data_IF_227686688473
#
_entry.id   IF_227686688473
#
_cell.length_a   1.000
_cell.length_b   1.000
_cell.length_c   1.000
_cell.angle_alpha   90.00
_cell.angle_beta   90.00
_cell.angle_gamma   90.00
#
_symmetry.space_group_name_H-M   'P 1'
#
loop_
_entity.id
_entity.type
_entity.pdbx_description
1 polymer ?
#
# COMPACT_ATOMS: atom_id res chain seq x y z
N UNK A 1 -1.87 -19.43 11.02
CA UNK A 1 -1.02 -19.23 11.66
C UNK A 1 -0.52 -18.31 12.37
N UNK A 2 -0.05 -18.35 13.90
CA UNK A 2 0.21 -17.29 14.67
C UNK A 2 1.95 -17.84 14.62
N UNK A 3 2.56 -16.21 14.25
CA UNK A 3 4.42 -16.62 14.24
C UNK A 3 4.72 -17.32 15.77
N UNK A 4 5.95 -18.01 15.40
CA UNK A 4 6.44 -18.28 16.38
C UNK A 4 7.31 -17.55 17.46
N UNK A 5 7.36 -16.43 16.76
CA UNK A 5 7.74 -15.36 18.17
C UNK A 5 6.60 -14.91 18.86
N UNK A 6 5.39 -14.41 18.05
CA UNK A 6 4.32 -14.13 19.07
C UNK A 6 4.07 -15.27 19.76
N UNK A 7 4.41 -16.56 19.49
CA UNK A 7 3.84 -17.36 20.66
C UNK A 7 5.01 -17.49 21.69
N UNK A 8 6.32 -17.10 21.63
CA UNK A 8 7.08 -17.25 22.60
C UNK A 8 7.26 -15.98 23.15
N UNK A 9 6.55 -14.79 22.87
CA UNK A 9 6.50 -13.67 23.55
C UNK A 9 5.17 -13.68 24.57
N UNK A 10 4.41 -14.43 24.02
CA UNK A 10 2.82 -14.84 24.85
C UNK A 10 3.03 -15.94 26.01
N UNK A 11 4.44 -17.21 25.72
CA UNK A 11 4.40 -17.92 26.69
C UNK A 11 5.85 -17.22 27.73
N UNK A 12 6.61 -16.21 27.23
CA UNK A 12 7.77 -15.47 27.73
C UNK A 12 6.61 -14.57 29.15
N UNK A 13 5.64 -13.96 28.42
CA UNK A 13 5.03 -13.17 29.81
C UNK A 13 4.03 -13.72 30.61
N UNK A 14 3.28 -15.27 30.22
CA UNK A 14 2.75 -16.04 31.00
C UNK A 14 3.64 -16.09 32.16
N UNK A 15 5.29 -16.94 31.58
CA UNK A 15 5.33 -17.46 32.64
C UNK A 15 6.30 -16.53 33.63
N UNK A 16 6.63 -15.30 33.00
CA UNK A 16 6.51 -13.86 33.81
C UNK A 16 5.95 -14.22 35.34
N UNK A 17 4.62 -13.90 34.72
CA UNK A 17 3.79 -13.90 35.93
C UNK A 17 3.38 -15.43 36.99
N UNK A 18 3.43 -16.56 36.32
CA UNK A 18 2.99 -17.57 36.92
C UNK A 18 4.09 -18.20 37.51
N UNK A 19 5.37 -18.25 37.13
CA UNK A 19 6.92 -19.22 37.30
C UNK A 19 6.33 -20.31 37.00
N UNK A 20 5.45 -20.65 35.94
CA UNK A 20 5.31 -22.29 35.40
C UNK A 20 6.14 -21.97 33.31
N UNK A 21 6.65 -22.81 33.67
CA UNK A 21 7.49 -23.54 32.74
C UNK A 21 6.04 -23.80 31.26
N UNK A 22 6.16 -23.36 30.05
CA UNK A 22 5.38 -23.07 28.93
C UNK A 22 5.65 -23.67 28.12
N UNK A 23 5.65 -24.62 27.07
CA UNK A 23 5.66 -24.96 25.77
C UNK A 23 4.51 -25.21 24.27
N UNK A 24 4.64 -24.89 23.30
CA UNK A 24 3.47 -25.00 22.56
C UNK A 24 4.22 -25.62 21.50
N UNK A 25 4.04 -26.85 21.24
CA UNK A 25 4.01 -28.19 19.83
C UNK A 25 2.84 -27.57 18.77
N UNK A 26 2.75 -28.07 17.39
CA UNK A 26 2.39 -28.99 16.48
C UNK A 26 1.62 -29.90 16.94
N UNK A 27 0.37 -30.37 15.80
CA UNK A 27 0.27 -31.60 15.57
C UNK A 27 0.88 -32.52 15.72
N UNK A 28 2.48 -32.37 14.81
CA UNK A 28 3.45 -32.92 14.55
C UNK A 28 4.64 -33.28 15.28
N UNK A 29 3.84 -33.07 16.59
CA UNK A 29 5.19 -32.91 17.73
C UNK A 29 6.54 -31.99 17.47
N UNK A 30 6.70 -30.76 16.57
CA UNK A 30 7.44 -29.83 16.45
C UNK A 30 7.71 -28.49 17.21
N UNK A 31 8.11 -28.64 18.28
CA UNK A 31 8.53 -27.13 19.01
C UNK A 31 8.71 -25.92 18.44
N UNK A 32 7.25 -25.11 18.50
CA UNK A 32 6.88 -23.96 17.86
C UNK A 32 7.45 -22.85 18.56
N UNK A 33 7.12 -22.53 20.00
CA UNK A 33 7.58 -21.86 21.27
C UNK A 33 7.88 -22.69 22.63
N UNK A 34 9.27 -22.09 23.34
CA UNK A 34 9.04 -22.78 24.98
C UNK A 34 9.96 -22.16 25.77
N UNK A 35 9.64 -22.13 27.19
CA UNK A 35 10.30 -21.18 27.91
C UNK A 35 11.15 -22.09 28.75
N UNK A 36 11.13 -23.15 28.50
CA UNK A 36 12.34 -24.38 28.85
C UNK A 36 13.05 -25.00 27.61
N UNK A 37 14.39 -25.68 28.31
CA UNK A 37 14.99 -26.63 27.30
C UNK A 37 14.17 -27.82 26.56
N UNK A 38 14.23 -28.48 27.39
CA UNK A 38 13.74 -30.26 27.25
C UNK A 38 12.05 -30.55 26.73
N UNK A 39 11.90 -29.21 25.87
CA UNK A 39 10.50 -29.53 25.11
C UNK A 39 10.31 -30.41 23.83
N UNK A 40 11.62 -30.34 23.50
CA UNK A 40 12.15 -31.44 22.37
C UNK A 40 11.85 -33.15 22.31
N UNK A 41 12.09 -33.11 23.72
CA UNK A 41 12.25 -34.82 24.04
C UNK A 41 10.94 -35.41 24.50
N UNK A 42 10.02 -34.03 23.90
CA UNK A 42 8.16 -34.61 24.17
C UNK A 42 7.33 -34.77 22.96
N UNK A 43 8.56 -34.67 21.61
CA UNK A 43 7.83 -35.09 20.68
C UNK A 43 6.87 -36.52 20.55
N UNK A 44 7.51 -37.70 21.34
CA UNK A 44 6.88 -39.03 20.99
C UNK A 44 5.52 -38.75 22.13
N UNK A 45 5.24 -38.23 23.36
CA UNK A 45 4.15 -37.79 24.24
C UNK A 45 3.42 -36.91 23.62
N UNK A 46 3.62 -35.85 22.78
CA UNK A 46 3.03 -34.92 21.63
C UNK A 46 2.25 -36.21 20.64
N UNK A 47 2.62 -36.74 19.90
CA UNK A 47 2.00 -37.56 19.28
C UNK A 47 1.10 -38.30 19.95
N UNK A 48 1.20 -39.42 20.83
CA UNK A 48 0.29 -39.90 21.29
C UNK A 48 -0.89 -39.40 22.29
N UNK A 49 -0.28 -37.97 22.54
CA UNK A 49 -2.08 -36.99 22.90
C UNK A 49 -2.43 -37.15 22.33
N UNK A 50 -1.76 -36.29 20.88
CA UNK A 50 -2.83 -35.87 19.84
C UNK A 50 -4.13 -37.05 19.33
N UNK A 51 -3.58 -38.08 19.50
CA UNK A 51 -4.55 -39.17 19.41
C UNK A 51 -5.52 -39.83 20.65
N UNK A 52 -5.41 -38.90 21.77
CA UNK A 52 -6.01 -39.49 23.09
C UNK A 52 -7.83 -38.80 22.47
N UNK A 53 -8.66 -39.07 23.40
CA UNK A 53 -9.59 -38.57 23.48
C UNK A 53 -9.99 -37.32 24.47
N UNK A 54 -8.98 -37.08 25.37
CA UNK A 54 -8.77 -36.62 26.64
C UNK A 54 -7.98 -35.05 25.61
N UNK A 55 -8.54 -33.49 26.42
CA UNK A 55 -8.61 -32.53 26.23
C UNK A 55 -7.16 -32.03 27.06
N UNK A 56 -7.31 -32.54 27.62
CA UNK A 56 -5.88 -32.55 28.83
C UNK A 56 -5.46 -34.30 29.87
N UNK A 57 -4.31 -34.08 29.70
CA UNK A 57 -3.24 -35.35 29.98
C UNK A 57 -2.00 -35.18 30.82
N UNK A 58 -1.67 -36.21 31.92
CA UNK A 58 -0.37 -35.76 32.38
C UNK A 58 0.35 -36.97 31.82
N UNK A 59 1.75 -36.45 30.84
CA UNK A 59 2.18 -37.09 30.37
C UNK A 59 3.74 -36.94 30.59
N UNK A 60 4.45 -38.34 31.57
CA UNK A 60 6.03 -37.99 31.97
C UNK A 60 6.21 -36.78 32.68
N UNK A 61 5.24 -36.28 33.81
CA UNK A 61 5.51 -34.94 34.45
C UNK A 61 5.14 -33.84 33.55
N UNK A 62 4.89 -33.79 32.58
CA UNK A 62 4.40 -32.76 32.22
C UNK A 62 2.48 -32.81 31.98
N UNK A 63 2.16 -31.31 31.79
CA UNK A 63 0.68 -31.25 31.54
C UNK A 63 0.11 -31.06 29.89
N UNK A 64 -0.37 -31.44 29.68
CA UNK A 64 -0.80 -31.50 27.70
C UNK A 64 -2.10 -30.86 27.74
N UNK A 65 -2.85 -29.79 27.00
CA UNK A 65 -3.49 -29.47 26.36
C UNK A 65 -3.83 -29.52 24.87
N UNK A 66 -5.30 -29.73 24.75
CA UNK A 66 -5.18 -29.18 23.13
C UNK A 66 -5.78 -27.95 22.94
N UNK A 67 -5.54 -27.04 22.08
CA UNK A 67 -5.84 -26.16 21.32
C UNK A 67 -6.70 -26.15 20.06
N UNK A 68 -7.76 -25.70 19.83
CA UNK A 68 -8.71 -26.44 18.88
C UNK A 68 -8.70 -24.78 18.13
N UNK A 69 -9.07 -24.52 16.84
CA UNK A 69 -9.47 -23.46 16.45
C UNK A 69 -10.67 -24.10 15.75
N UNK A 70 -11.93 -23.67 15.78
CA UNK A 70 -13.63 -23.91 15.89
C UNK A 70 -13.11 -25.36 16.25
N UNK A 71 -12.85 -26.60 15.62
CA UNK A 71 -12.98 -27.52 15.67
C UNK A 71 -11.90 -28.76 15.31
N UNK A 72 -11.53 -28.05 14.77
CA UNK A 72 -9.28 -28.74 14.06
C UNK A 72 -8.60 -28.06 15.28
N UNK A 73 -7.75 -29.01 15.93
CA UNK A 73 -6.62 -29.68 16.52
C UNK A 73 -5.68 -29.05 15.80
N UNK A 74 -5.14 -27.10 16.49
CA UNK A 74 -3.89 -27.04 15.65
C UNK A 74 -2.81 -26.98 17.07
N UNK A 75 -2.83 -26.57 18.10
CA UNK A 75 -1.72 -27.42 19.10
C UNK A 75 -1.61 -27.73 20.20
N UNK A 76 -0.48 -28.44 20.39
CA UNK A 76 -0.66 -28.93 21.96
C UNK A 76 0.18 -28.10 22.71
N UNK A 77 0.02 -27.54 23.91
CA UNK A 77 0.27 -26.75 25.13
C UNK A 77 0.82 -27.62 26.05
N UNK A 78 2.19 -27.57 26.10
CA UNK A 78 2.60 -28.09 27.46
C UNK A 78 3.06 -27.20 28.73
N UNK A 79 2.49 -27.59 29.65
CA UNK A 79 3.35 -27.30 31.22
C UNK A 79 3.56 -27.96 32.04
N UNK A 80 5.21 -27.64 32.30
CA UNK A 80 6.07 -28.10 33.53
C UNK A 80 5.88 -27.95 34.73
N UNK A 81 5.90 -28.85 35.50
CA UNK A 81 5.98 -28.22 37.31
C UNK A 81 5.31 -29.57 37.78
N UNK A 82 5.19 -29.74 39.01
CA UNK A 82 4.99 -30.92 40.30
C UNK A 82 3.80 -29.79 40.87
N UNK A 83 3.51 -28.73 40.96
CA UNK A 83 2.38 -28.33 41.88
C UNK A 83 1.06 -28.13 41.10
N UNK A 84 -0.13 -27.92 42.27
CA UNK A 84 -1.20 -28.30 41.90
C UNK A 84 -1.75 -27.18 40.57
N UNK A 85 -1.39 -26.21 40.52
CA UNK A 85 -1.15 -24.38 40.02
C UNK A 85 -0.90 -24.93 38.90
N UNK A 86 -0.38 -25.85 38.17
CA UNK A 86 0.30 -25.96 36.87
C UNK A 86 -0.80 -26.67 35.54
N UNK A 87 -1.89 -27.47 36.47
CA UNK A 87 -2.92 -27.49 35.69
C UNK A 87 -3.63 -26.63 35.49
N UNK A 88 -4.39 -25.31 36.21
CA UNK A 88 -5.15 -24.20 35.96
C UNK A 88 -3.73 -23.31 35.22
N UNK A 89 -2.84 -23.42 35.39
CA UNK A 89 -2.39 -22.06 34.58
C UNK A 89 -1.80 -22.56 32.99
N UNK A 90 -1.11 -24.01 32.77
CA UNK A 90 -1.49 -24.51 31.44
C UNK A 90 -3.17 -24.41 30.99
N UNK A 91 -4.24 -24.91 31.39
CA UNK A 91 -5.62 -24.85 31.15
C UNK A 91 -5.93 -22.89 30.93
N UNK A 92 -5.51 -21.93 31.68
CA UNK A 92 -5.31 -20.54 31.05
C UNK A 92 -4.68 -20.31 30.07
N UNK A 93 -3.41 -20.78 29.98
CA UNK A 93 -2.66 -20.53 28.66
C UNK A 93 -3.00 -20.69 27.79
N UNK A 94 -3.63 -22.33 27.46
CA UNK A 94 -3.98 -23.04 26.56
C UNK A 94 -5.71 -22.21 25.84
N UNK A 95 -6.71 -21.64 26.63
CA UNK A 95 -7.24 -20.40 26.23
C UNK A 95 -6.85 -19.23 26.31
N UNK A 96 -5.68 -19.12 26.60
CA UNK A 96 -5.30 -17.37 26.07
C UNK A 96 -4.49 -17.98 24.66
N UNK A 97 -4.19 -19.05 24.05
CA UNK A 97 -3.49 -19.17 23.00
C UNK A 97 -4.80 -19.69 22.04
N UNK A 98 -5.57 -19.95 22.63
CA UNK A 98 -7.10 -20.04 21.81
C UNK A 98 -7.91 -19.03 21.43
N UNK A 99 -7.63 -17.94 22.35
CA UNK A 99 -7.95 -16.82 22.05
C UNK A 99 -7.21 -15.57 20.71
N UNK A 100 -6.12 -15.78 21.12
CA UNK A 100 -5.39 -15.76 19.99
C UNK A 100 -5.23 -15.93 18.53
N UNK A 101 -5.69 -17.60 18.59
CA UNK A 101 -6.08 -17.97 17.72
C UNK A 101 -6.87 -17.14 16.66
N UNK A 102 -8.00 -17.41 17.08
CA UNK A 102 -9.53 -16.42 17.25
C UNK A 102 -9.39 -14.63 16.49
N UNK A 103 -8.69 -14.29 17.36
CA UNK A 103 -7.86 -13.09 17.03
C UNK A 103 -7.51 -12.97 15.57
N UNK A 104 -6.36 -13.87 15.85
CA UNK A 104 -5.29 -13.88 14.44
C UNK A 104 -6.18 -13.99 12.93
N UNK A 105 -6.68 -15.39 13.18
CA UNK A 105 -7.98 -15.64 12.02
C UNK A 105 -8.81 -14.40 11.61
N UNK A 106 -9.59 -13.72 12.74
CA UNK A 106 -10.24 -12.60 12.15
C UNK A 106 -9.67 -11.60 11.54
N UNK A 107 -8.21 -11.07 12.04
CA UNK A 107 -7.35 -9.87 11.36
C UNK A 107 -7.24 -10.25 10.01
N UNK A 108 -6.67 -12.03 9.79
CA UNK A 108 -6.25 -12.23 8.62
C UNK A 108 -6.99 -12.38 7.48
N UNK A 109 -8.53 -12.92 8.14
CA UNK A 109 -9.46 -12.62 7.08
C UNK A 109 -10.11 -11.47 6.68
N UNK A 110 -9.95 -10.69 7.48
CA UNK A 110 -10.36 -8.98 7.37
C UNK A 110 -8.92 -8.63 6.36
N UNK A 111 -8.25 -9.40 6.52
CA UNK A 111 -6.64 -8.63 5.94
C UNK A 111 -6.81 -9.03 4.23
N UNK A 112 -7.63 -10.25 3.85
CA UNK A 112 -7.99 -10.96 2.63
C UNK A 112 -9.10 -9.92 2.30
N UNK A 113 -9.89 -10.45 2.75
CA UNK A 113 -11.60 -9.03 2.04
C UNK A 113 -11.06 -8.06 1.54
N UNK A 114 -10.45 -6.88 2.24
CA UNK A 114 -9.91 -5.93 1.97
C UNK A 114 -9.10 -5.87 0.66
N UNK A 115 -8.13 -6.88 0.53
CA UNK A 115 -7.04 -7.23 -0.50
C UNK A 115 -7.96 -7.56 -1.78
N UNK A 116 -8.84 -8.60 -1.58
CA UNK A 116 -9.60 -9.23 -2.90
C UNK A 116 -10.59 -7.89 -2.94
N UNK A 117 -10.91 -7.46 -2.51
CA UNK A 117 -11.99 -5.93 -2.68
C UNK A 117 -11.34 -4.64 -3.40
N UNK A 118 -10.08 -4.77 -3.00
CA UNK A 118 -8.81 -3.71 -3.92
C UNK A 118 -9.05 -4.30 -5.28
N UNK A 119 -8.56 -5.57 -5.20
CA UNK A 119 -8.38 -6.04 -6.71
C UNK A 119 -9.71 -6.36 -7.36
N UNK A 120 -10.80 -6.07 -6.83
CA UNK A 120 -11.49 -6.59 -7.66
C UNK A 120 -12.23 -7.84 -7.90
N UNK A 121 -11.98 -8.57 -6.88
CA UNK A 121 -12.53 -10.41 -7.12
C UNK A 121 -13.27 -10.78 -6.45
N UNK A 122 -14.30 -9.83 -6.01
CA UNK A 122 -15.88 -10.04 -5.19
C UNK A 122 -16.67 -10.19 -5.94
N UNK A 123 -17.67 -10.84 -6.53
CA UNK A 123 -19.03 -10.44 -6.44
C UNK A 123 -20.03 -9.81 -5.42
N UNK A 124 -20.26 -8.75 -6.21
CA UNK A 124 -21.47 -7.52 -5.40
C UNK A 124 -22.26 -8.44 -3.98
N UNK A 125 -22.79 -9.80 -3.95
CA UNK A 125 -23.28 -10.62 -2.62
C UNK A 125 -22.37 -11.11 -1.95
N UNK A 126 -20.85 -11.64 -2.47
CA UNK A 126 -19.89 -11.37 -1.42
C UNK A 126 -19.43 -10.64 -0.41
N UNK A 127 -19.13 -9.23 -1.20
CA UNK A 127 -19.03 -8.31 -0.31
C UNK A 127 -19.39 -7.61 0.55
N UNK A 128 -20.81 -7.94 0.19
CA UNK A 128 -21.97 -7.37 1.78
C UNK A 128 -21.93 -8.67 2.40
N UNK A 129 -21.65 -9.88 2.20
CA UNK A 129 -21.94 -11.20 3.00
C UNK A 129 -20.85 -10.99 4.00
N UNK A 130 -19.78 -10.70 3.55
CA UNK A 130 -18.08 -11.47 3.66
C UNK A 130 -18.04 -9.82 4.97
N UNK A 131 -18.37 -8.52 4.42
CA UNK A 131 -18.14 -7.23 5.21
C UNK A 131 -19.34 -7.70 6.71
N UNK A 132 -20.35 -8.17 6.69
CA UNK A 132 -21.43 -8.48 7.38
C UNK A 132 -20.75 -9.43 8.23
N UNK A 133 -20.22 -10.68 7.99
CA UNK A 133 -19.05 -11.45 8.30
C UNK A 133 -18.45 -11.07 9.74
N UNK A 134 -17.67 -9.95 9.22
CA UNK A 134 -16.48 -9.67 9.38
C UNK A 134 -16.21 -8.10 10.53
N UNK A 135 -17.97 -7.86 10.36
CA UNK A 135 -18.22 -6.59 11.45
C UNK A 135 -17.53 -5.58 10.73
N UNK A 136 -17.89 -5.36 9.50
CA UNK A 136 -17.56 -4.12 8.85
C UNK A 136 -18.70 -3.46 8.45
N UNK A 137 -18.14 -2.04 8.32
CA UNK A 137 -19.81 -1.21 8.17
C UNK A 137 -19.86 -1.30 6.88
N UNK A 138 -20.62 -1.13 5.88
CA UNK A 138 -20.84 -1.20 4.65
C UNK A 138 -20.98 0.24 3.98
N UNK A 139 -21.96 1.27 4.85
CA UNK A 139 -22.07 2.37 4.42
C UNK A 139 -21.91 3.45 4.99
N UNK A 140 -20.40 3.27 5.09
CA UNK A 140 -19.17 4.66 5.42
C UNK A 140 -18.33 5.03 4.40
N UNK A 141 -18.28 6.31 4.65
CA UNK A 141 -17.44 7.00 3.55
C UNK A 141 -15.69 6.30 3.99
N UNK A 142 -15.10 6.45 2.40
CA UNK A 142 -14.06 5.51 2.74
C UNK A 142 -12.83 6.80 2.06
N UNK A 143 -11.79 6.73 1.83
CA UNK A 143 -10.64 6.73 0.79
C UNK A 143 -9.73 5.88 0.67
N UNK A 144 -9.22 5.51 -0.52
CA UNK A 144 -7.81 4.73 -0.64
C UNK A 144 -6.80 5.35 -0.87
N UNK A 145 -5.95 5.61 0.15
CA UNK A 145 -4.24 5.94 0.06
C UNK A 145 -3.61 4.79 -0.58
N UNK A 146 -2.45 5.28 -1.63
CA UNK A 146 -1.32 4.28 -2.10
C UNK A 146 0.13 4.87 -1.47
N UNK A 147 0.93 4.37 -0.78
CA UNK A 147 1.63 5.02 -0.43
C UNK A 147 3.13 3.71 -1.11
N UNK A 148 3.87 4.25 -1.35
CA UNK A 148 4.79 3.81 -2.91
C UNK A 148 6.38 3.91 -2.22
N UNK A 149 7.13 3.05 -1.27
CA UNK A 149 8.29 3.14 -0.84
C UNK A 149 8.83 2.81 -2.20
N UNK A 150 10.52 3.10 -1.81
CA UNK A 150 11.08 3.17 -2.80
C UNK A 150 12.33 2.17 -2.57
N UNK A 151 12.01 1.14 -1.56
CA UNK A 151 12.63 -0.33 -1.02
C UNK A 151 11.47 -1.10 -0.97
N UNK A 152 11.95 -2.39 -1.37
CA UNK A 152 10.69 -3.36 -1.51
C UNK A 152 10.78 -4.00 0.13
N UNK A 153 9.67 -4.51 0.31
CA UNK A 153 9.46 -4.76 1.39
C UNK A 153 10.11 -4.06 2.75
N UNK A 154 9.39 -3.25 2.69
CA UNK A 154 9.71 -2.10 4.01
C UNK A 154 8.76 -2.22 5.36
N UNK A 155 9.63 -3.30 5.93
CA UNK A 155 8.97 -3.52 7.42
C UNK A 155 8.51 -2.32 8.04
N UNK A 156 9.38 -1.88 8.41
CA UNK A 156 9.70 -0.59 9.23
C UNK A 156 8.84 0.94 8.73
N UNK A 157 8.52 0.90 7.53
CA UNK A 157 7.14 1.27 6.66
C UNK A 157 5.97 1.35 6.81
N UNK A 158 5.57 -0.34 6.73
CA UNK A 158 3.94 -0.73 7.27
C UNK A 158 3.47 -0.67 8.39
N UNK A 159 5.04 -0.81 9.54
CA UNK A 159 4.95 -0.94 10.95
C UNK A 159 4.66 0.96 11.31
N UNK A 160 5.23 1.68 10.54
CA UNK A 160 5.04 2.93 10.89
C UNK A 160 3.69 3.15 10.72
N UNK A 161 3.24 3.06 9.74
CA UNK A 161 1.84 3.37 9.08
C UNK A 161 0.98 2.84 9.90
N UNK A 162 1.28 1.67 10.31
CA UNK A 162 0.49 0.85 11.16
C UNK A 162 0.43 1.38 12.82
N UNK A 163 0.88 1.72 13.23
CA UNK A 163 1.36 3.08 14.34
C UNK A 163 0.19 4.16 14.70
N UNK A 164 1.04 4.92 13.07
CA UNK A 164 0.11 6.10 13.14
C UNK A 164 -1.32 5.77 12.94
N UNK A 165 -1.98 4.48 13.05
CA UNK A 165 -3.18 4.46 12.35
C UNK A 165 -3.64 3.55 13.37
N UNK A 166 -3.49 3.04 14.67
CA UNK A 166 -3.61 2.20 15.61
C UNK A 166 -4.69 2.34 16.43
N UNK A 167 -4.63 4.10 16.61
CA UNK A 167 -6.41 4.23 17.37
C UNK A 167 -7.40 4.20 16.67
N UNK A 168 -7.57 3.73 15.38
CA UNK A 168 -8.38 3.74 14.55
C UNK A 168 -8.71 2.51 13.81
N UNK A 169 -9.96 1.92 14.22
CA UNK A 169 -10.29 0.84 14.11
C UNK A 169 -10.85 0.37 13.03
N UNK A 170 -11.54 1.42 12.79
CA UNK A 170 -12.39 1.28 11.28
C UNK A 170 -11.31 1.42 9.87
N UNK A 171 -10.00 1.77 10.10
CA UNK A 171 -9.12 2.03 9.19
C UNK A 171 -8.45 0.57 8.68
N UNK A 172 -7.91 0.33 7.52
CA UNK A 172 -7.46 -1.05 6.86
C UNK A 172 -6.19 -0.43 6.21
N UNK A 173 -5.16 -1.07 7.13
CA UNK A 173 -3.75 -1.14 6.29
C UNK A 173 -3.36 -2.27 5.58
N UNK A 174 -3.23 -2.37 4.53
CA UNK A 174 -2.55 -3.86 3.49
C UNK A 174 -1.47 -4.00 3.21
N UNK A 175 -0.92 -4.28 2.39
CA UNK A 175 -0.17 -4.26 1.12
C UNK A 175 -0.59 -5.40 0.08
N UNK A 176 -0.64 -4.79 -0.91
CA UNK A 176 -0.85 -5.18 -2.41
C UNK A 176 0.06 -6.10 -2.97
N UNK A 177 0.99 -5.12 -2.96
CA UNK A 177 2.69 -5.49 -3.31
C UNK A 177 4.01 -5.09 -2.61
N UNK A 178 4.85 -5.69 -3.38
CA UNK A 178 6.07 -5.17 -2.12
C UNK A 178 6.35 -3.88 -2.36
N UNK A 179 5.90 -2.94 -2.75
CA UNK A 179 6.20 -1.68 -3.09
C UNK A 179 5.14 -0.22 -2.39
N UNK A 180 3.99 -1.33 -2.22
CA UNK A 180 2.48 -0.63 -1.86
C UNK A 180 2.41 -0.92 -0.54
N UNK A 181 2.02 0.42 0.30
CA UNK A 181 1.40 0.27 1.42
C UNK A 181 -0.05 1.00 0.77
N UNK A 182 -1.16 0.32 1.70
CA UNK A 182 -3.06 0.87 1.10
C UNK A 182 -2.89 0.96 2.28
N UNK A 183 -3.52 2.01 2.68
CA UNK A 183 -4.23 2.84 3.76
C UNK A 183 -6.11 2.67 2.77
N UNK A 184 -6.62 2.18 3.53
CA UNK A 184 -8.23 2.68 3.30
C UNK A 184 -8.99 2.91 4.49
N UNK A 185 -9.28 4.55 4.51
CA UNK A 185 -9.48 5.17 5.24
C UNK A 185 -10.90 5.33 5.79
N UNK A 186 -11.29 5.42 6.94
CA UNK A 186 -12.79 6.13 7.01
C UNK A 186 -12.84 7.68 7.07
N UNK A 187 -13.37 8.36 6.19
CA UNK A 187 -13.53 9.73 6.12
C UNK A 187 -14.92 10.07 7.28
N UNK A 188 -14.66 10.69 7.93
CA UNK A 188 -15.13 11.61 9.08
C UNK A 188 -16.07 12.40 8.35
N UNK A 189 -17.51 12.23 9.25
CA UNK A 189 -18.36 14.17 8.78
C UNK A 189 -17.73 14.83 9.09
N UNK A 190 -17.84 15.97 7.39
CA UNK A 190 -17.53 17.22 7.91
C UNK A 190 -15.64 17.09 6.93
N UNK A 191 -14.96 15.76 7.03
CA UNK A 191 -13.71 15.52 6.69
C UNK A 191 -13.98 16.31 5.09
N UNK A 192 -12.95 17.01 4.55
CA UNK A 192 -12.84 17.72 3.34
C UNK A 192 -11.61 17.19 2.43
N UNK A 193 -11.57 16.81 1.71
CA UNK A 193 -10.14 16.65 0.47
C UNK A 193 -9.03 17.97 1.27
N UNK A 194 -9.14 18.71 1.53
CA UNK A 194 -8.06 19.72 2.26
C UNK A 194 -7.28 18.82 3.92
N UNK A 195 -8.38 17.97 4.38
CA UNK A 195 -7.69 17.01 4.83
C UNK A 195 -7.32 15.95 4.90
N UNK A 196 -7.87 15.54 3.58
CA UNK A 196 -7.33 14.07 3.43
C UNK A 196 -6.00 14.47 2.59
N UNK A 197 -5.42 15.93 2.24
CA UNK A 197 -4.21 16.14 2.00
C UNK A 197 -3.15 16.19 3.20
N UNK A 198 -3.97 16.82 4.58
CA UNK A 198 -3.33 17.01 5.64
C UNK A 198 -2.38 15.48 6.32
N UNK A 199 -3.63 14.21 5.88
CA UNK A 199 -3.20 13.15 6.31
C UNK A 199 -2.20 12.76 5.58
N UNK A 200 -2.52 12.89 4.26
CA UNK A 200 -1.00 12.30 3.10
C UNK A 200 0.12 13.09 3.50
N UNK A 201 0.29 14.13 3.78
CA UNK A 201 1.88 14.76 4.28
C UNK A 201 1.94 14.65 5.80
N UNK A 202 1.14 14.02 6.22
CA UNK A 202 1.31 13.43 7.75
C UNK A 202 2.17 12.16 7.61
N UNK A 203 1.53 11.12 6.83
CA UNK A 203 2.12 9.97 6.01
C UNK A 203 3.72 10.39 6.07
N UNK A 204 3.53 11.19 4.55
CA UNK A 204 5.36 11.49 4.03
C UNK A 204 6.11 12.04 4.85
N UNK A 205 5.87 13.15 5.63
CA UNK A 205 6.55 13.17 7.03
C UNK A 205 6.97 12.20 8.00
N UNK A 206 6.41 11.72 8.34
CA UNK A 206 6.37 10.19 9.36
C UNK A 206 7.58 9.30 8.71
N UNK A 207 7.11 9.17 7.64
CA UNK A 207 8.19 8.00 6.56
C UNK A 207 9.51 8.65 6.52
N UNK A 208 9.56 9.62 5.93
CA UNK A 208 11.00 10.39 5.62
C UNK A 208 11.65 11.00 6.95
N UNK A 209 11.19 10.79 8.26
CA UNK A 209 11.84 11.00 9.29
C UNK A 209 11.76 9.99 9.97
N UNK A 210 10.97 9.20 10.47
CA UNK A 210 10.66 7.79 11.65
C UNK A 210 11.84 6.30 10.57
N UNK A 211 10.92 6.53 9.85
CA UNK A 211 11.36 4.83 8.54
C UNK A 211 12.84 5.20 7.47
N UNK A 212 13.12 6.43 7.46
CA UNK A 212 14.29 7.23 6.39
C UNK A 212 14.15 6.63 4.91
N UNK A 213 12.80 6.37 5.03
CA UNK A 213 12.34 6.19 3.26
C UNK A 213 11.81 7.15 2.35
N UNK A 214 11.99 7.58 1.10
CA UNK A 214 11.29 8.23 0.30
C UNK A 214 10.33 7.77 -0.61
N UNK A 215 9.42 8.30 0.10
CA UNK A 215 7.72 7.61 -0.70
C UNK A 215 7.00 8.52 -1.15
N UNK A 216 6.25 8.19 -1.86
CA UNK A 216 4.84 9.20 -2.80
C UNK A 216 3.87 8.43 -2.27
N UNK A 217 2.46 9.29 -1.99
CA UNK A 217 1.42 9.29 -1.26
C UNK A 217 0.28 9.65 -2.39
N UNK A 218 -0.24 8.46 -2.97
CA UNK A 218 -1.51 9.20 -3.71
C UNK A 218 -2.64 8.84 -3.29
N UNK A 219 -3.73 9.25 -3.84
CA UNK A 219 -5.03 8.85 -3.41
C UNK A 219 -6.21 9.28 -4.16
N UNK A 220 -7.26 7.83 -3.94
CA UNK A 220 -8.31 8.34 -4.70
C UNK A 220 -9.71 9.10 -4.46
N UNK A 221 -10.88 9.39 -4.89
CA UNK A 221 -12.31 9.88 -4.68
C UNK A 221 -12.43 9.11 -3.00
N UNK A 222 -13.26 10.31 -2.35
CA UNK A 222 -14.15 9.77 -1.43
C UNK A 222 -15.02 8.84 -2.07
N UNK A 223 -15.70 7.49 -1.60
CA UNK A 223 -16.94 6.45 -1.67
C UNK A 223 -17.34 6.61 -0.77
N UNK A 224 -18.76 6.28 -0.89
CA UNK A 224 -20.11 6.07 0.44
C UNK A 224 -20.26 4.87 0.58
N UNK A 225 -19.63 3.67 -0.49
CA UNK A 225 -20.16 2.38 0.20
C UNK A 225 -19.09 1.46 -0.58
N UNK A 226 -18.78 0.47 0.64
CA UNK A 226 -17.93 -0.29 0.69
C UNK A 226 -17.11 -0.79 -0.86
N UNK A 227 -18.33 -1.35 -1.49
CA UNK A 227 -18.29 -2.08 -3.01
C UNK A 227 -17.25 -0.92 -3.97
N UNK A 228 -17.41 0.13 -3.48
CA UNK A 228 -16.84 1.20 -4.53
C UNK A 228 -15.25 1.61 -4.31
N UNK A 229 -14.69 0.96 -3.09
CA UNK A 229 -13.17 0.52 -2.66
C UNK A 229 -12.36 -0.03 -4.02
N UNK A 230 -12.39 -0.82 -4.43
CA UNK A 230 -11.89 -0.67 -6.16
C UNK A 230 -11.53 0.19 -6.69
N UNK A 231 -12.66 1.02 -6.93
CA UNK A 231 -12.48 2.18 -7.88
C UNK A 231 -11.58 3.49 -7.07
N UNK A 232 -12.34 3.93 -5.91
CA UNK A 232 -11.11 4.45 -5.88
C UNK A 232 -9.55 4.05 -5.44
N UNK A 233 -9.05 2.79 -5.14
CA UNK A 233 -7.79 2.33 -5.52
C UNK A 233 -7.58 2.73 -6.72
N UNK A 234 -7.71 2.69 -7.51
CA UNK A 234 -7.74 2.36 -9.27
C UNK A 234 -7.61 3.58 -9.63
N UNK A 235 -8.03 4.88 -9.11
CA UNK A 235 -7.95 6.21 -8.82
C UNK A 235 -6.85 6.93 -8.30
N UNK A 236 -6.32 5.99 -7.00
CA UNK A 236 -5.23 6.38 -6.09
C UNK A 236 -4.12 5.79 -6.72
N UNK A 237 -3.95 4.83 -7.76
CA UNK A 237 -2.75 4.31 -8.43
C UNK A 237 -2.82 5.14 -10.47
N UNK A 238 -3.75 4.82 -10.30
CA UNK A 238 -3.62 6.39 -11.57
C UNK A 238 -3.19 7.86 -10.94
N UNK A 239 -3.05 8.14 -9.63
CA UNK A 239 -3.04 9.15 -9.48
C UNK A 239 -1.62 9.20 -8.96
N UNK A 240 -0.91 8.17 -8.28
CA UNK A 240 0.85 7.55 -8.88
C UNK A 240 1.60 7.68 -9.73
N UNK A 241 0.68 6.96 -10.83
CA UNK A 241 1.37 6.73 -12.22
C UNK A 241 1.33 8.52 -12.90
N UNK A 242 0.15 8.69 -12.96
CA UNK A 242 0.65 10.26 -13.36
C UNK A 242 1.14 11.49 -13.02
N UNK A 243 1.33 11.15 -11.79
CA UNK A 243 2.37 11.75 -10.46
C UNK A 243 3.62 11.08 -11.07
N UNK A 244 3.97 10.28 -10.98
CA UNK A 244 5.51 10.28 -11.98
C UNK A 244 5.78 10.82 -13.18
N UNK A 245 4.76 11.04 -14.07
CA UNK A 245 4.79 11.44 -15.14
C UNK A 245 5.42 12.44 -15.37
N UNK A 246 3.96 13.58 -14.87
CA UNK A 246 4.00 14.75 -15.13
C UNK A 246 4.21 15.83 -13.91
N UNK A 247 4.33 14.87 -12.59
CA UNK A 247 4.15 16.26 -11.55
C UNK A 247 5.49 15.26 -10.46
N UNK A 248 6.35 15.17 -11.55
CA UNK A 248 7.93 14.24 -10.99
C UNK A 248 8.13 15.23 -8.87
N UNK A 249 8.02 16.24 -9.11
CA UNK A 249 8.35 17.38 -7.93
C UNK A 249 7.47 16.87 -6.70
N UNK A 250 6.31 16.59 -7.01
CA UNK A 250 5.23 16.52 -5.79
C UNK A 250 5.27 14.72 -5.81
N UNK A 251 5.58 14.88 -4.02
CA UNK A 251 5.34 13.54 -3.53
C UNK A 251 4.11 13.48 -2.70
N UNK A 252 2.76 14.29 -3.11
CA UNK A 252 1.77 14.38 -2.72
C UNK A 252 0.95 14.13 -3.38
N UNK A 253 0.08 13.28 -4.51
CA UNK A 253 -1.18 13.59 -5.36
C UNK A 253 -2.13 12.88 -5.15
N UNK A 254 -3.47 14.08 -5.00
CA UNK A 254 -4.72 13.02 -5.24
C UNK A 254 -5.17 13.19 -6.63
N UNK A 255 -6.16 12.27 -7.01
CA UNK A 255 -6.97 11.85 -8.21
C UNK A 255 -7.38 13.24 -8.87
N UNK A 256 -8.21 14.10 -8.09
CA UNK A 256 -9.09 15.18 -8.22
C UNK A 256 -8.09 16.34 -8.35
N UNK A 257 -7.03 16.16 -8.61
CA UNK A 257 -5.51 17.31 -9.08
C UNK A 257 -4.94 17.06 -10.65
N UNK A 258 -5.59 15.77 -10.74
CA UNK A 258 -4.69 15.64 -12.32
C UNK A 258 -4.84 16.35 -13.61
N UNK A 259 -5.88 16.85 -13.41
CA UNK A 259 -6.43 17.91 -14.55
C UNK A 259 -6.14 16.96 -16.11
N UNK A 260 -5.64 17.36 -16.48
CA UNK A 260 -5.36 17.01 -18.19
C UNK A 260 -4.53 15.60 -18.12
N UNK A 261 -4.11 15.87 -17.46
CA UNK A 261 -2.93 14.83 -17.09
C UNK A 261 -4.07 12.79 -16.65
N UNK A 262 -4.67 13.33 -16.96
CA UNK A 262 -5.71 11.89 -16.37
C UNK A 262 -6.48 11.82 -17.63
N UNK A 263 -6.96 12.58 -18.44
CA UNK A 263 -7.28 12.51 -20.20
C UNK A 263 -6.22 11.58 -20.79
N UNK A 264 -4.65 12.24 -20.54
CA UNK A 264 -3.58 11.66 -21.79
C UNK A 264 -2.85 10.56 -21.19
N UNK A 265 -2.74 9.64 -19.79
CA UNK A 265 -2.95 8.86 -18.95
C UNK A 265 -3.67 7.86 -19.55
N UNK A 266 -4.93 7.98 -20.49
CA UNK A 266 -6.01 6.82 -20.91
C UNK A 266 -6.01 6.85 -22.07
N UNK A 267 -5.10 7.33 -22.85
CA UNK A 267 -4.76 7.45 -24.48
C UNK A 267 -4.17 6.42 -24.91
N UNK A 268 -4.90 5.52 -26.19
CA UNK A 268 -4.53 4.24 -26.72
C UNK A 268 -2.86 4.64 -27.15
N UNK A 269 -1.50 4.02 -26.46
CA UNK A 269 -0.45 4.59 -27.44
C UNK A 269 -0.56 4.34 -29.15
N UNK A 270 -0.97 3.99 -30.11
CA UNK A 270 -1.33 4.12 -31.19
C UNK A 270 -1.94 6.10 -31.81
N UNK A 271 -3.03 5.80 -30.98
CA UNK A 271 -3.40 7.27 -31.05
C UNK A 271 -2.49 8.26 -30.56
N UNK A 272 -1.42 8.04 -29.23
CA UNK A 272 -0.36 8.93 -29.18
C UNK A 272 0.91 9.51 -29.89
N UNK A 273 0.93 8.08 -30.77
CA UNK A 273 1.96 8.18 -31.69
C UNK A 273 1.39 8.77 -33.21
N UNK A 274 0.02 8.68 -33.38
CA UNK A 274 -0.41 9.32 -34.79
C UNK A 274 -0.35 11.09 -34.39
N UNK A 275 -0.90 11.08 -32.96
CA UNK A 275 -0.66 12.64 -32.96
C UNK A 275 0.49 13.45 -32.81
N UNK A 276 1.19 12.76 -32.08
CA UNK A 276 2.88 13.47 -32.10
C UNK A 276 3.56 13.74 -34.05
N UNK A 277 3.17 12.21 -34.77
CA UNK A 277 3.65 12.45 -35.83
C UNK A 277 2.93 13.96 -36.78
N UNK A 278 1.68 14.07 -36.41
CA UNK A 278 0.86 15.10 -36.77
C UNK A 278 1.49 16.73 -36.45
N UNK A 279 1.72 16.48 -35.36
CA UNK A 279 1.55 17.83 -34.85
C UNK A 279 2.96 18.30 -34.84
N UNK A 280 4.01 17.46 -34.99
CA UNK A 280 5.63 17.23 -34.80
C UNK A 280 6.64 17.48 -36.80
N UNK A 281 5.36 17.16 -37.90
CA UNK A 281 5.88 16.53 -38.76
C UNK A 281 6.95 15.66 -38.70
N UNK A 282 6.27 14.25 -38.39
CA UNK A 282 7.46 13.32 -38.11
C UNK A 282 8.43 13.77 -37.47
N UNK A 283 8.83 14.64 -36.42
CA UNK A 283 10.14 14.97 -35.43
C UNK A 283 9.63 14.22 -34.15
N UNK A 284 10.99 14.11 -33.68
CA UNK A 284 10.06 13.62 -32.06
C UNK A 284 10.75 14.68 -30.82
N UNK A 285 9.44 15.29 -29.91
CA UNK A 285 9.78 16.22 -29.22
C UNK A 285 11.22 15.86 -28.31
N UNK A 286 12.02 15.20 -28.51
CA UNK A 286 13.33 14.71 -27.60
C UNK A 286 14.36 15.93 -28.71
N UNK A 287 14.30 15.68 -29.66
CA UNK A 287 15.23 16.44 -30.49
C UNK A 287 15.41 17.59 -30.03
N UNK A 288 14.42 18.29 -28.92
CA UNK A 288 14.67 20.10 -28.49
C UNK A 288 16.15 19.58 -27.50
N UNK A 289 16.56 20.81 -27.50
CA UNK A 289 17.55 20.63 -26.78
C UNK A 289 17.32 21.29 -25.45
N UNK A 290 17.93 21.41 -23.96
CA UNK A 290 17.23 21.56 -22.88
C UNK A 290 17.27 23.04 -23.03
N UNK A 291 17.68 23.90 -23.30
CA UNK A 291 17.59 25.71 -23.16
C UNK A 291 16.18 25.40 -24.31
N UNK A 292 15.51 24.83 -24.88
CA UNK A 292 14.41 25.51 -25.70
C UNK A 292 13.53 24.49 -24.89
N UNK A 293 13.35 23.28 -24.20
CA UNK A 293 12.63 22.92 -23.55
C UNK A 293 12.40 24.13 -22.05
N UNK A 294 13.29 24.41 -21.36
CA UNK A 294 13.27 24.68 -20.58
C UNK A 294 12.41 26.67 -21.06
N UNK A 295 12.93 27.09 -21.83
CA UNK A 295 12.06 28.29 -22.34
C UNK A 295 10.79 27.67 -22.47
N UNK A 296 10.20 26.57 -23.42
CA UNK A 296 9.12 26.49 -23.82
C UNK A 296 8.04 26.51 -22.06
N UNK A 297 8.84 25.25 -21.24
CA UNK A 297 8.55 25.27 -19.63
C UNK A 297 7.84 26.35 -19.37
N UNK A 298 8.79 27.10 -18.87
CA UNK A 298 8.93 28.71 -18.55
C UNK A 298 8.33 29.90 -18.96
N UNK A 299 7.55 29.58 -20.27
CA UNK A 299 6.46 30.37 -21.27
C UNK A 299 5.34 29.68 -20.60
N UNK A 300 5.03 28.41 -20.93
CA UNK A 300 4.05 27.90 -20.12
C UNK A 300 3.15 28.01 -18.85
N UNK A 301 4.29 28.19 -17.71
CA UNK A 301 4.02 28.69 -16.28
C UNK A 301 4.13 30.31 -16.37
N UNK A 302 4.54 30.59 -16.93
CA UNK A 302 4.06 31.96 -17.05
C UNK A 302 2.48 32.85 -18.01
N UNK A 303 2.13 31.99 -18.26
CA UNK A 303 0.72 32.07 -18.63
C UNK A 303 1.04 32.50 -20.14
N UNK A 304 1.70 32.15 -21.24
CA UNK A 304 2.43 32.70 -22.20
C UNK A 304 2.60 34.37 -22.25
N UNK A 305 2.71 34.88 -20.82
CA UNK A 305 3.39 36.48 -21.02
C UNK A 305 5.18 36.45 -21.42
N UNK A 306 6.01 37.03 -22.52
CA UNK A 306 6.95 37.34 -22.86
C UNK A 306 7.77 38.10 -21.97
N UNK A 307 7.13 39.22 -21.88
CA UNK A 307 7.90 40.34 -21.04
C UNK A 307 8.35 39.46 -19.35
N UNK A 308 7.17 38.94 -18.98
CA UNK A 308 7.62 38.30 -17.15
C UNK A 308 8.87 37.05 -17.56
N UNK A 309 8.55 36.25 -18.81
CA UNK A 309 9.10 34.81 -19.15
C UNK A 309 10.57 35.44 -19.52
N UNK A 310 10.71 36.24 -20.04
CA UNK A 310 12.11 36.73 -20.05
C UNK A 310 12.57 37.39 -19.05
N UNK A 311 12.11 38.02 -18.44
CA UNK A 311 12.80 38.44 -17.03
C UNK A 311 13.25 37.28 -16.08
N UNK A 312 12.33 35.98 -16.04
CA UNK A 312 12.18 35.08 -14.87
C UNK A 312 13.78 33.98 -15.75
N UNK A 313 13.93 34.20 -17.20
CA UNK A 313 15.11 33.36 -17.73
C UNK A 313 16.06 34.43 -17.45
N UNK A 314 15.96 35.27 -16.96
CA UNK A 314 17.76 35.93 -17.14
C UNK A 314 17.57 36.55 -18.77
N UNK A 315 16.94 36.88 -20.01
CA UNK A 315 17.52 37.01 -21.16
C UNK A 315 16.80 38.30 -21.87
N UNK A 316 17.07 39.02 -23.00
CA UNK A 316 16.48 40.21 -23.18
C UNK A 316 15.18 39.32 -23.74
N UNK A 317 13.86 40.44 -24.35
CA UNK A 317 13.13 40.28 -24.64
C UNK A 317 13.12 39.69 -26.39
N UNK A 318 14.37 40.34 -26.92
CA UNK A 318 14.09 39.88 -28.28
C UNK A 318 14.74 38.37 -28.12
N UNK A 319 15.52 37.94 -27.44
CA UNK A 319 16.56 36.69 -27.60
C UNK A 319 14.96 36.09 -27.29
N UNK A 320 14.05 35.98 -26.30
CA UNK A 320 13.24 34.98 -26.28
C UNK A 320 11.92 34.88 -27.62
N UNK A 321 12.07 36.28 -27.60
CA UNK A 321 11.12 36.11 -29.58
C UNK A 321 11.28 35.54 -30.28
N UNK A 322 12.82 35.65 -30.65
CA UNK A 322 14.13 34.66 -31.50
C UNK A 322 13.85 33.52 -31.39
N UNK A 323 13.80 32.65 -30.54
CA UNK A 323 13.82 31.56 -29.82
C UNK A 323 12.37 30.82 -30.32
N UNK A 324 11.11 31.92 -29.76
CA UNK A 324 9.97 31.19 -29.85
C UNK A 324 9.69 30.99 -31.70
N UNK A 325 10.14 32.24 -32.38
CA UNK A 325 9.89 32.23 -34.03
C UNK A 325 11.09 31.05 -34.43
N UNK A 326 12.41 30.45 -33.96
CA UNK A 326 12.51 29.35 -34.26
C UNK A 326 11.92 28.04 -34.00
N UNK A 327 11.52 28.39 -33.14
CA UNK A 327 10.05 27.42 -32.72
C UNK A 327 9.32 27.21 -33.63
N UNK A 328 8.36 28.00 -33.89
CA UNK A 328 7.56 28.63 -34.87
C UNK A 328 7.91 27.79 -36.39
N UNK A 329 9.32 28.19 -36.46
CA UNK A 329 9.73 27.80 -37.95
C UNK A 329 9.90 26.30 -38.07
N UNK A 330 10.29 25.55 -37.02
CA UNK A 330 10.52 24.02 -36.74
C UNK A 330 9.13 23.13 -36.77
N UNK A 331 8.57 23.88 -36.42
CA UNK A 331 7.38 22.81 -36.12
C UNK A 331 6.02 23.28 -36.39
N UNK A 332 5.52 24.74 -36.84
CA UNK A 332 4.38 25.04 -37.74
C UNK A 332 3.80 25.85 -36.57
N UNK A 333 4.22 25.25 -35.21
CA UNK A 333 2.72 26.12 -33.96
C UNK A 333 4.02 27.35 -33.69
N UNK A 334 2.98 28.59 -33.24
CA UNK A 334 3.48 29.96 -32.90
C UNK A 334 2.85 29.66 -31.43
N UNK A 335 3.70 29.49 -30.40
CA UNK A 335 3.26 29.18 -28.85
C UNK A 335 2.64 31.12 -28.21
N UNK A 336 2.84 32.20 -28.95
CA UNK A 336 2.01 33.15 -28.73
C UNK A 336 0.29 33.24 -29.00
N UNK A 337 0.25 32.01 -30.33
CA UNK A 337 -1.16 31.87 -30.30
C UNK A 337 -1.87 30.56 -29.45
N UNK A 338 -3.14 31.08 -28.78
CA UNK A 338 -3.57 30.07 -27.61
C UNK A 338 -3.63 28.77 -27.86
N UNK A 339 -4.21 28.41 -29.63
CA UNK A 339 -4.38 27.07 -29.98
C UNK A 339 -3.29 26.59 -30.19
N UNK A 340 -2.43 26.88 -30.56
CA UNK A 340 -1.15 26.28 -31.03
C UNK A 340 -0.56 26.19 -29.80
N UNK A 341 -0.20 26.94 -28.67
CA UNK A 341 -0.19 26.74 -27.17
C UNK A 341 -0.38 25.73 -26.40
N UNK A 342 -1.34 25.32 -26.59
CA UNK A 342 -2.27 24.59 -26.39
C UNK A 342 -2.11 22.79 -26.80
N UNK A 343 -2.07 23.26 -28.41
CA UNK A 343 -1.73 21.56 -29.14
C UNK A 343 -0.61 21.24 -28.61
N UNK A 344 1.01 22.82 -28.54
CA UNK A 344 2.37 22.20 -28.40
C UNK A 344 2.17 21.50 -26.91
N UNK A 345 1.76 21.94 -25.60
CA UNK A 345 1.74 21.68 -24.59
C UNK A 345 1.08 20.33 -24.22
N UNK A 346 -0.31 20.11 -25.22
CA UNK A 346 -0.76 18.77 -25.28
C UNK A 346 -0.13 17.57 -25.72
N UNK A 347 1.16 17.77 -26.91
CA UNK A 347 1.85 16.89 -27.23
C UNK A 347 3.34 17.13 -26.51
N UNK A 348 3.71 17.86 -26.17
CA UNK A 348 4.91 17.36 -24.92
C UNK A 348 4.27 16.41 -23.78
N UNK A 349 3.09 16.85 -23.42
CA UNK A 349 2.45 15.75 -21.88
C UNK A 349 2.04 14.15 -22.81
N UNK A 350 1.89 14.37 -23.94
CA UNK A 350 2.10 12.98 -24.94
C UNK A 350 3.12 12.55 -25.61
N UNK A 351 3.95 13.10 -25.52
CA UNK A 351 4.86 12.44 -25.78
C UNK A 351 6.16 11.95 -24.30
N UNK A 352 5.69 12.49 -22.78
CA UNK A 352 6.45 11.96 -22.01
C UNK A 352 5.47 11.14 -21.20
N UNK A 353 4.65 10.91 -21.78
CA UNK A 353 3.59 9.65 -21.50
C UNK A 353 3.96 8.30 -22.31
N UNK A 354 4.38 8.87 -23.46
CA UNK A 354 4.68 7.69 -24.00
C UNK A 354 6.02 7.19 -23.56
N UNK A 355 7.05 7.93 -23.70
CA UNK A 355 8.49 7.64 -22.69
C UNK A 355 8.56 7.03 -21.62
N UNK A 356 7.45 7.28 -20.66
CA UNK A 356 6.99 6.51 -19.36
C UNK A 356 6.54 4.83 -20.08
N UNK A 357 5.72 4.55 -20.81
CA UNK A 357 5.31 3.68 -21.26
C UNK A 357 6.14 2.96 -21.65
N UNK A 358 7.20 3.03 -22.51
CA UNK A 358 8.14 2.58 -23.64
C UNK A 358 8.97 2.22 -22.26
N UNK A 359 9.47 2.70 -21.36
CA UNK A 359 10.36 2.47 -20.38
C UNK A 359 9.92 1.17 -19.41
N UNK A 360 8.56 1.52 -19.29
CA UNK A 360 7.77 -0.09 -18.56
C UNK A 360 8.05 -1.31 -19.01
N UNK A 361 7.78 -1.20 -20.48
CA UNK A 361 7.52 -2.28 -21.58
C UNK A 361 9.07 -2.86 -21.31
N UNK A 362 10.56 -2.02 -21.59
CA UNK A 362 11.07 -2.50 -21.28
C UNK A 362 11.78 -2.52 -19.79
N UNK A 363 11.67 -2.59 -18.75
CA UNK A 363 11.54 -3.42 -17.36
C UNK A 363 11.03 -4.71 -17.28
N UNK A 364 10.26 -4.67 -17.79
CA UNK A 364 9.07 -5.83 -17.69
C UNK A 364 9.60 -7.10 -18.72
N UNK A 365 10.09 -6.29 -19.65
CA UNK A 365 11.19 -7.66 -20.60
C UNK A 365 12.36 -8.00 -20.36
N UNK A 366 13.26 -7.50 -19.01
CA UNK A 366 14.55 -7.71 -18.60
C UNK A 366 13.94 -8.87 -17.41
N UNK A 367 12.47 -8.68 -17.18
CA UNK A 367 12.60 -9.60 -15.60
C UNK A 367 11.72 -11.00 -16.40
N UNK A 368 12.23 -11.38 -17.44
CA UNK A 368 11.30 -12.64 -18.09
C UNK A 368 12.54 -13.90 -18.43
#
# INVERSE_FOLDING_TARGET
MISNQILQTTLDGLKAITRIDLGICDTEGKVLASTFTDAEDSESSVLVFVDSPADSQVIQGYQFFKVFDEHQLEYILLAKGASDDVYMVGKLAAFQIQNLLVAYKERFDKDNFIKNLLLDNLLLVDIYNRAKKLHIDTDVKRVVYIIETHNEKDVNALETVRSLFASKTKDFITAVDEKNIILVKEVRQGETYGELDKTANTVLDMLNTEAMTKVRVAYGTIINDIKEVSRSYKEAKMALDVGKIFYANKNVIAYNNLGIGRLIYQLPIPLCKMFIREVFDGKSPDEFDEETLATINKFFENSLNVSETSRQLYIHRNTLVYRLDKLQKSTGLDLRIFEDAITFKIALMVAKYMKYMESLDYSAGVSG
#
